data_IF_062956655741
#
_entry.id   IF_062956655741
#
_cell.length_a   1.000
_cell.length_b   1.000
_cell.length_c   1.000
_cell.angle_alpha   90.00
_cell.angle_beta   90.00
_cell.angle_gamma   90.00
#
_symmetry.space_group_name_H-M   'P 1'
#
loop_
_entity.id
_entity.type
_entity.pdbx_description
1 polymer ?
#
# COMPACT_ATOMS: atom_id res chain seq x y z
N UNK A 1 -42.43 85.13 -28.82
CA UNK A 1 -43.23 83.27 -29.22
C UNK A 1 -42.03 82.66 -28.91
N UNK A 2 -41.52 82.51 -27.36
CA UNK A 2 -40.47 81.30 -27.43
C UNK A 2 -40.58 79.72 -27.45
N UNK A 3 -40.27 79.00 -28.47
CA UNK A 3 -40.00 77.52 -28.48
C UNK A 3 -38.72 76.81 -27.32
N UNK A 4 -39.16 76.41 -26.49
CA UNK A 4 -38.50 75.81 -25.55
C UNK A 4 -38.43 74.42 -26.31
N UNK A 5 -36.84 73.56 -26.75
CA UNK A 5 -36.10 73.04 -27.02
C UNK A 5 -35.86 72.08 -25.61
N UNK A 6 -36.91 71.09 -25.33
CA UNK A 6 -36.06 70.06 -24.25
C UNK A 6 -35.11 69.32 -24.67
N UNK A 7 -33.77 69.34 -24.93
CA UNK A 7 -32.90 68.10 -24.44
C UNK A 7 -33.61 67.02 -24.02
N UNK A 8 -33.71 65.92 -24.08
CA UNK A 8 -33.55 64.88 -22.95
C UNK A 8 -32.80 64.08 -23.64
N UNK A 9 -31.45 64.47 -22.00
CA UNK A 9 -30.11 63.80 -22.79
C UNK A 9 -30.60 62.17 -21.98
N UNK A 10 -30.62 61.21 -22.72
CA UNK A 10 -30.56 59.97 -23.23
C UNK A 10 -29.18 59.24 -22.21
N UNK A 11 -29.31 59.21 -20.61
CA UNK A 11 -28.07 58.93 -20.02
C UNK A 11 -28.21 57.40 -20.58
N UNK A 12 -27.74 56.75 -21.39
CA UNK A 12 -27.09 55.33 -21.31
C UNK A 12 -26.56 55.01 -20.53
N UNK A 13 -26.73 54.30 -19.40
CA UNK A 13 -26.44 53.87 -18.15
C UNK A 13 -25.64 52.35 -18.60
N UNK A 14 -24.89 52.13 -19.16
CA UNK A 14 -24.23 50.96 -19.66
C UNK A 14 -23.68 50.36 -18.30
N UNK A 15 -24.97 49.62 -17.62
CA UNK A 15 -24.74 48.23 -17.07
C UNK A 15 -23.43 47.28 -17.60
N UNK A 16 -22.12 47.26 -17.16
CA UNK A 16 -21.32 46.84 -17.41
C UNK A 16 -21.59 45.46 -16.93
N UNK A 17 -22.47 44.68 -17.06
CA UNK A 17 -23.08 43.36 -16.25
C UNK A 17 -21.34 42.77 -16.54
N UNK A 18 -20.61 42.67 -15.42
CA UNK A 18 -19.56 42.28 -14.85
C UNK A 18 -19.81 40.39 -15.13
N UNK A 19 -19.94 39.48 -16.22
CA UNK A 19 -20.14 38.21 -15.69
C UNK A 19 -19.15 37.37 -15.44
N UNK A 20 -19.00 37.95 -14.24
CA UNK A 20 -18.05 36.79 -13.56
C UNK A 20 -18.47 35.27 -14.03
N UNK A 21 -18.19 34.70 -15.22
CA UNK A 21 -17.97 33.72 -15.44
C UNK A 21 -17.21 33.43 -14.14
N UNK A 22 -17.70 32.26 -13.31
CA UNK A 22 -17.20 31.59 -12.30
C UNK A 22 -16.28 30.54 -13.36
N UNK A 23 -15.46 30.69 -13.43
CA UNK A 23 -14.04 29.82 -14.48
C UNK A 23 -14.53 28.86 -12.96
N UNK A 24 -15.10 27.60 -13.70
CA UNK A 24 -14.85 26.51 -12.89
C UNK A 24 -13.95 26.07 -12.45
N UNK A 25 -13.00 25.83 -11.14
CA UNK A 25 -11.88 25.63 -10.57
C UNK A 25 -11.31 24.60 -11.54
N UNK A 26 -10.32 24.76 -12.43
CA UNK A 26 -9.84 23.35 -13.33
C UNK A 26 -9.23 22.60 -11.87
N UNK A 27 -9.99 21.62 -11.78
CA UNK A 27 -9.94 20.21 -10.42
C UNK A 27 -8.83 19.65 -10.68
N UNK A 28 -7.58 18.79 -9.77
CA UNK A 28 -7.01 18.29 -10.09
C UNK A 28 -7.48 16.94 -9.26
N UNK A 29 -8.16 15.79 -10.24
CA UNK A 29 -8.98 14.65 -9.51
C UNK A 29 -8.22 13.35 -9.49
N UNK A 30 -8.36 13.00 -8.42
CA UNK A 30 -7.27 11.76 -8.14
C UNK A 30 -8.30 10.77 -7.66
N UNK A 31 -8.26 9.67 -8.87
CA UNK A 31 -9.34 8.46 -8.77
C UNK A 31 -8.62 7.16 -7.61
N UNK A 32 -9.63 7.18 -6.18
CA UNK A 32 -8.83 6.38 -5.71
C UNK A 32 -9.40 5.03 -5.62
N UNK A 33 -8.99 3.89 -5.96
CA UNK A 33 -9.53 2.81 -6.45
C UNK A 33 -10.00 1.65 -5.56
N UNK A 34 -10.72 1.22 -3.83
CA UNK A 34 -9.98 0.40 -3.24
C UNK A 34 -11.01 -1.00 -2.77
N UNK A 35 -10.93 -1.81 -1.98
CA UNK A 35 -11.46 -2.81 -1.46
C UNK A 35 -12.11 -1.94 -0.17
N UNK A 36 -13.36 -1.84 -0.10
CA UNK A 36 -14.22 -0.82 0.88
C UNK A 36 -14.91 -1.38 1.60
N UNK A 37 -15.39 -2.65 1.17
CA UNK A 37 -16.30 -3.97 1.98
C UNK A 37 -15.76 -5.57 1.50
N UNK A 38 -16.08 -6.46 1.96
CA UNK A 38 -15.58 -7.39 2.08
C UNK A 38 -14.17 -7.79 3.07
N UNK A 39 -13.97 -9.13 2.75
CA UNK A 39 -12.60 -9.46 3.59
C UNK A 39 -11.35 -8.70 3.62
N UNK A 40 -11.19 -7.78 2.70
CA UNK A 40 -9.91 -6.76 2.70
C UNK A 40 -10.52 -5.34 3.02
N UNK A 41 -11.21 -5.08 3.12
CA UNK A 41 -11.96 -4.28 3.83
C UNK A 41 -11.12 -2.99 4.36
N UNK A 42 -10.66 -3.39 5.45
CA UNK A 42 -9.29 -2.69 6.32
C UNK A 42 -7.97 -2.53 5.08
N UNK A 43 -7.71 -3.08 4.52
CA UNK A 43 -6.97 -2.11 3.58
C UNK A 43 -7.15 -0.81 2.43
N UNK A 44 -8.63 -1.28 2.10
CA UNK A 44 -8.90 -0.01 1.30
C UNK A 44 -9.12 1.31 2.40
N UNK A 45 -9.67 1.14 3.85
CA UNK A 45 -10.02 2.37 5.12
C UNK A 45 -8.89 2.66 5.19
N UNK A 46 -7.75 1.88 5.50
CA UNK A 46 -6.35 2.50 5.88
C UNK A 46 -5.49 3.15 4.96
N UNK A 47 -5.80 3.08 3.52
CA UNK A 47 -5.45 3.57 2.51
C UNK A 47 -5.87 4.90 2.54
N UNK A 48 -7.32 4.95 2.18
CA UNK A 48 -8.31 6.09 2.22
C UNK A 48 -7.95 7.07 3.72
N UNK A 49 -8.23 6.37 4.74
CA UNK A 49 -7.90 7.49 6.20
C UNK A 49 -6.49 8.29 5.75
N UNK A 50 -5.14 7.46 5.41
CA UNK A 50 -4.02 8.10 5.20
C UNK A 50 -4.27 9.06 4.28
N UNK A 51 -4.87 9.07 3.11
CA UNK A 51 -4.64 10.10 1.98
C UNK A 51 -5.68 11.17 2.12
N UNK A 52 -6.74 11.23 3.08
CA UNK A 52 -7.16 12.34 3.48
C UNK A 52 -6.32 12.90 4.88
N UNK A 53 -5.85 12.13 5.23
CA UNK A 53 -4.97 12.63 6.57
C UNK A 53 -3.70 13.56 5.76
N UNK A 54 -3.25 12.65 4.92
CA UNK A 54 -2.40 13.79 3.92
C UNK A 54 -2.56 15.04 3.22
N UNK A 55 -3.95 14.90 2.88
CA UNK A 55 -4.60 16.20 1.90
C UNK A 55 -4.98 17.25 3.41
N UNK A 56 -5.67 16.75 4.44
CA UNK A 56 -5.72 17.49 5.64
C UNK A 56 -4.46 18.25 6.27
N UNK A 57 -3.18 17.80 6.22
CA UNK A 57 -1.76 18.24 6.39
C UNK A 57 -1.32 19.04 5.66
N UNK A 58 -1.18 19.11 4.33
CA UNK A 58 -0.71 19.36 3.02
C UNK A 58 -1.83 20.62 2.38
N UNK A 59 -3.33 20.71 2.43
CA UNK A 59 -3.93 21.35 1.92
C UNK A 59 -4.91 20.84 0.69
N UNK A 60 -6.06 21.13 0.15
CA UNK A 60 -6.30 20.57 -0.87
C UNK A 60 -6.69 21.91 -1.98
N UNK A 61 -5.46 22.06 -2.41
CA UNK A 61 -4.77 22.90 -3.51
C UNK A 61 -3.94 22.39 -4.34
N UNK A 62 -3.10 22.01 -5.18
CA UNK A 62 -1.91 22.16 -6.00
C UNK A 62 -1.99 22.13 -6.79
N UNK A 63 -0.70 22.89 -7.44
CA UNK A 63 -0.56 23.86 -8.90
C UNK A 63 -2.06 24.62 -8.98
N UNK A 64 -2.41 25.18 -7.94
CA UNK A 64 -3.11 26.33 -8.43
C UNK A 64 -4.91 25.55 -8.35
N UNK A 65 -4.65 24.47 -8.48
CA UNK A 65 -5.98 23.37 -8.73
C UNK A 65 -6.84 22.80 -7.56
N UNK A 66 -7.88 22.62 -7.14
CA UNK A 66 -8.41 22.30 -6.30
C UNK A 66 -8.22 20.70 -6.19
N UNK A 67 -7.76 20.16 -5.07
CA UNK A 67 -7.79 18.50 -5.18
C UNK A 67 -8.93 18.22 -5.14
N UNK A 68 -9.79 17.59 -6.15
CA UNK A 68 -10.41 16.35 -5.80
C UNK A 68 -10.50 14.81 -5.13
N UNK A 69 -10.50 14.18 -4.13
CA UNK A 69 -10.14 12.75 -4.70
C UNK A 69 -11.46 11.48 -4.71
N UNK A 70 -11.80 11.39 -5.50
CA UNK A 70 -13.11 10.26 -5.91
C UNK A 70 -12.65 9.01 -5.26
N UNK A 71 -13.59 8.18 -4.42
CA UNK A 71 -13.39 7.37 -3.72
C UNK A 71 -14.25 6.38 -4.32
N UNK A 72 -13.91 4.74 -4.70
CA UNK A 72 -14.68 3.75 -5.42
C UNK A 72 -14.44 2.57 -4.88
N UNK A 73 -15.78 1.92 -4.48
CA UNK A 73 -15.25 0.60 -4.11
C UNK A 73 -14.96 -0.60 -4.86
N UNK A 74 -13.94 -1.20 -5.04
CA UNK A 74 -14.01 -2.23 -6.32
C UNK A 74 -14.23 -3.75 -5.89
N UNK A 75 -15.04 -3.39 -4.36
CA UNK A 75 -15.30 -4.82 -3.88
C UNK A 75 -14.44 -6.18 -3.87
N UNK A 76 -13.16 -6.22 -4.11
CA UNK A 76 -11.85 -6.78 -4.73
C UNK A 76 -12.35 -7.94 -5.63
N UNK A 77 -12.77 -7.44 -6.55
CA UNK A 77 -13.38 -7.68 -7.74
C UNK A 77 -12.70 -7.11 -9.38
N UNK A 78 -11.61 -7.74 -9.73
CA UNK A 78 -11.03 -7.42 -10.93
C UNK A 78 -11.54 -7.05 -11.86
N UNK A 79 -13.14 -7.64 -12.53
CA UNK A 79 -13.74 -6.95 -13.73
C UNK A 79 -14.71 -5.84 -12.67
N UNK A 80 -15.01 -5.87 -11.47
CA UNK A 80 -15.22 -3.97 -11.40
C UNK A 80 -14.52 -2.84 -11.14
N UNK A 81 -13.46 -3.61 -10.75
CA UNK A 81 -12.08 -2.37 -10.97
C UNK A 81 -11.68 -1.87 -12.36
N UNK A 82 -11.79 -2.72 -12.76
CA UNK A 82 -11.42 -2.16 -14.19
C UNK A 82 -12.65 -1.61 -14.71
N UNK A 83 -14.25 -1.67 -14.73
CA UNK A 83 -15.44 -0.80 -14.91
C UNK A 83 -15.16 0.75 -14.46
N UNK A 84 -14.61 0.76 -12.68
CA UNK A 84 -14.52 1.79 -12.23
C UNK A 84 -13.46 2.64 -13.14
N UNK A 85 -12.31 1.90 -12.97
CA UNK A 85 -11.04 2.55 -13.86
C UNK A 85 -11.28 3.10 -14.88
N UNK A 86 -12.29 2.30 -16.08
CA UNK A 86 -13.03 3.47 -17.66
C UNK A 86 -13.73 4.11 -17.26
N UNK A 87 -14.47 4.24 -16.12
CA UNK A 87 -15.49 5.51 -15.76
C UNK A 87 -14.54 6.44 -15.41
N UNK A 88 -14.05 6.22 -14.44
CA UNK A 88 -12.90 7.68 -13.48
C UNK A 88 -12.09 8.12 -14.93
N UNK A 89 -11.54 7.25 -15.65
CA UNK A 89 -11.04 7.96 -17.02
C UNK A 89 -11.46 8.83 -18.08
N UNK A 90 -12.39 7.98 -18.37
CA UNK A 90 -13.52 8.81 -19.52
C UNK A 90 -14.47 9.56 -18.85
N UNK A 91 -15.21 9.43 -17.97
CA UNK A 91 -16.80 10.39 -17.52
C UNK A 91 -15.55 11.67 -16.16
N UNK A 92 -15.33 11.35 -15.37
CA UNK A 92 -15.00 11.80 -14.39
C UNK A 92 -13.28 12.93 -14.91
N UNK A 93 -12.75 11.90 -16.04
CA UNK A 93 -11.38 12.49 -16.38
C UNK A 93 -10.49 13.02 -15.15
N UNK A 94 -9.89 11.62 -14.39
CA UNK A 94 -9.19 11.68 -13.34
C UNK A 94 -7.66 12.15 -13.90
N UNK A 95 -6.49 12.66 -13.20
CA UNK A 95 -5.84 12.74 -13.03
C UNK A 95 -4.42 11.73 -13.50
N UNK A 96 -4.80 11.11 -12.07
CA UNK A 96 -4.54 10.12 -11.82
C UNK A 96 -5.30 9.14 -11.18
N UNK A 97 -5.20 7.64 -11.25
CA UNK A 97 -6.07 6.49 -10.72
C UNK A 97 -4.77 6.37 -9.27
N UNK A 98 -5.38 5.76 -8.57
CA UNK A 98 -4.14 5.27 -7.21
C UNK A 98 -5.31 4.29 -6.31
N UNK A 99 -4.75 3.56 -5.67
CA UNK A 99 -4.90 2.63 -4.48
C UNK A 99 -4.90 1.40 -5.16
N UNK A 100 -5.37 0.30 -5.52
CA UNK A 100 -5.60 -1.12 -5.76
C UNK A 100 -4.57 -1.91 -4.64
N UNK A 101 -5.79 -2.34 -4.08
CA UNK A 101 -5.10 -3.17 -2.51
C UNK A 101 -4.58 -4.84 -3.17
N UNK A 102 -5.66 -5.44 -3.76
CA UNK A 102 -4.70 -6.85 -4.46
C UNK A 102 -3.98 -6.79 -5.59
N UNK A 103 -3.10 -7.56 -5.98
CA UNK A 103 -2.50 -8.10 -7.61
C UNK A 103 -3.16 -7.79 -8.90
N UNK A 104 -4.78 -8.63 -8.26
CA UNK A 104 -5.32 -8.67 -9.48
C UNK A 104 -6.30 -7.33 -10.25
N UNK A 105 -6.50 -6.76 -9.38
CA UNK A 105 -7.03 -5.56 -9.18
C UNK A 105 -5.71 -4.45 -10.02
N UNK A 106 -4.68 -4.55 -9.93
CA UNK A 106 -4.14 -3.60 -9.97
C UNK A 106 -3.59 -4.26 -11.41
N UNK A 107 -3.27 -5.07 -12.03
CA UNK A 107 -3.55 -6.19 -13.33
C UNK A 107 -4.13 -5.79 -14.04
N UNK A 108 -5.80 -5.56 -13.84
CA UNK A 108 -7.04 -5.31 -14.31
C UNK A 108 -6.95 -3.86 -15.10
N UNK A 109 -6.51 -3.33 -14.06
CA UNK A 109 -6.40 -1.57 -14.62
C UNK A 109 -4.83 -0.93 -15.82
N UNK A 110 -4.45 -1.91 -15.36
CA UNK A 110 -2.78 -1.98 -16.19
C UNK A 110 -3.19 -1.16 -17.72
N UNK A 111 -4.36 -2.14 -18.75
CA UNK A 111 -4.63 -1.72 -20.03
C UNK A 111 -4.77 -1.08 -20.21
N UNK A 112 -5.80 -0.16 -19.19
CA UNK A 112 -6.83 1.36 -19.01
C UNK A 112 -5.71 2.06 -18.84
N UNK A 113 -4.70 2.19 -18.13
CA UNK A 113 -3.67 3.16 -17.53
C UNK A 113 -2.90 3.60 -18.93
N UNK A 114 -2.26 2.26 -19.51
CA UNK A 114 -1.50 2.34 -20.40
C UNK A 114 -2.08 3.04 -22.11
N UNK A 115 -3.65 2.28 -22.34
CA UNK A 115 -4.38 3.56 -22.90
C UNK A 115 -4.53 4.51 -23.33
N UNK A 116 -5.26 4.68 -22.06
CA UNK A 116 -5.52 6.26 -21.35
C UNK A 116 -4.59 7.19 -20.88
N UNK A 117 -2.97 6.64 -20.92
CA UNK A 117 -2.08 7.89 -20.13
C UNK A 117 -1.96 8.22 -19.35
N UNK A 118 -2.73 7.75 -18.51
CA UNK A 118 -3.13 8.19 -17.12
C UNK A 118 -2.39 7.28 -16.05
N UNK A 119 -1.28 8.26 -15.32
CA UNK A 119 -0.40 7.66 -13.99
C UNK A 119 -1.65 7.12 -13.46
N UNK A 120 -1.28 5.77 -13.05
CA UNK A 120 -1.41 4.87 -11.60
C UNK A 120 -0.73 4.28 -10.71
N UNK A 121 -0.40 4.63 -9.65
CA UNK A 121 0.01 4.75 -8.50
C UNK A 121 -0.33 3.28 -7.63
N UNK A 122 0.30 2.67 -7.28
CA UNK A 122 -0.40 1.37 -6.54
C UNK A 122 0.35 1.21 -5.38
N UNK A 123 -1.03 1.31 -4.11
CA UNK A 123 -0.27 2.12 -2.94
C UNK A 123 -0.35 0.57 -1.86
N UNK A 124 -0.94 -0.71 -2.32
CA UNK A 124 -0.86 -2.08 -1.76
C UNK A 124 -0.56 -3.02 -1.94
N UNK A 125 -0.91 -3.33 -3.59
CA UNK A 125 -0.89 -4.57 -4.21
C UNK A 125 0.97 -4.69 -4.26
N UNK A 126 1.54 -6.30 -4.19
CA UNK A 126 2.98 -6.19 -3.88
C UNK A 126 3.37 -6.97 -5.15
N UNK A 127 2.74 -7.51 -6.00
CA UNK A 127 3.36 -8.70 -7.03
C UNK A 127 4.77 -7.77 -7.60
N UNK A 128 5.81 -8.75 -7.89
CA UNK A 128 7.25 -7.92 -8.28
C UNK A 128 6.34 -7.09 -9.92
N UNK A 129 6.11 -7.77 -10.59
CA UNK A 129 5.70 -7.77 -11.99
C UNK A 129 4.86 -6.40 -12.48
N UNK A 130 3.52 -6.16 -11.30
CA UNK A 130 2.91 -5.24 -11.57
C UNK A 130 3.44 -4.31 -12.34
N UNK A 131 4.52 -2.99 -12.12
CA UNK A 131 4.84 -2.25 -12.75
C UNK A 131 5.63 -2.64 -14.24
N UNK A 132 5.45 -3.66 -14.51
CA UNK A 132 5.79 -4.57 -15.95
C UNK A 132 5.09 -4.02 -16.73
N UNK A 133 3.88 -4.30 -15.96
CA UNK A 133 2.17 -4.46 -16.59
C UNK A 133 1.65 -2.91 -17.60
N UNK A 134 2.37 -2.36 -17.53
CA UNK A 134 1.99 -0.92 -17.77
C UNK A 134 3.39 0.20 -17.58
N UNK A 135 3.77 1.06 -18.78
CA UNK A 135 4.80 2.08 -18.48
C UNK A 135 3.99 3.20 -17.55
N UNK A 136 3.09 3.21 -17.39
CA UNK A 136 2.28 4.36 -16.54
C UNK A 136 1.79 4.07 -14.85
N UNK A 137 2.16 3.02 -14.55
CA UNK A 137 2.40 2.35 -13.00
C UNK A 137 3.87 2.69 -12.26
N UNK A 138 3.29 3.47 -11.28
CA UNK A 138 3.92 3.64 -10.19
C UNK A 138 3.91 2.93 -8.93
N UNK A 139 4.83 3.07 -7.81
CA UNK A 139 4.44 1.95 -6.67
C UNK A 139 4.98 2.46 -5.47
N UNK A 140 4.25 2.88 -4.93
CA UNK A 140 4.62 3.28 -3.46
C UNK A 140 4.44 2.21 -1.92
N UNK A 141 3.65 1.36 -2.30
CA UNK A 141 3.76 0.17 -1.99
C UNK A 141 5.31 -0.23 -1.17
N UNK A 142 5.30 -2.19 -1.68
CA UNK A 142 6.21 -2.56 -1.41
C UNK A 142 6.40 -3.81 -2.59
N UNK A 143 7.30 -4.82 -2.62
CA UNK A 143 7.42 -5.74 -3.08
C UNK A 143 7.45 -7.16 -2.32
N UNK A 144 7.02 -8.00 -2.37
CA UNK A 144 6.75 -9.63 -1.39
C UNK A 144 8.60 -9.95 -1.64
N UNK A 145 9.16 -9.77 -2.62
CA UNK A 145 10.51 -10.38 -2.79
C UNK A 145 11.22 -9.76 -1.63
N UNK A 146 11.01 -7.97 -1.70
CA UNK A 146 11.97 -7.59 -0.71
C UNK A 146 11.66 -7.89 0.69
N UNK A 147 10.77 -8.61 1.09
CA UNK A 147 10.94 -8.56 2.44
C UNK A 147 11.02 -10.73 2.40
N UNK A 148 10.81 -11.11 1.55
CA UNK A 148 11.19 -12.52 1.50
C UNK A 148 12.59 -12.82 1.19
N UNK A 149 13.05 -11.96 0.53
CA UNK A 149 14.63 -12.28 1.17
C UNK A 149 15.50 -11.68 1.99
N UNK A 150 14.49 -10.89 2.54
CA UNK A 150 15.33 -10.25 3.65
C UNK A 150 15.03 -11.34 5.18
N UNK A 151 14.04 -11.83 4.67
CA UNK A 151 13.47 -12.83 6.16
C UNK A 151 14.54 -14.41 5.90
N UNK A 152 14.34 -14.39 4.61
CA UNK A 152 15.59 -15.69 4.18
C UNK A 152 16.91 -15.26 4.40
N UNK A 153 17.78 -14.48 4.26
CA UNK A 153 18.98 -14.04 4.78
C UNK A 153 18.96 -14.22 6.69
N UNK A 154 18.21 -13.32 6.93
CA UNK A 154 18.03 -13.76 8.64
C UNK A 154 17.77 -14.75 9.06
N UNK A 155 16.63 -15.70 8.71
CA UNK A 155 16.71 -17.03 9.60
C UNK A 155 17.67 -18.07 9.66
N UNK A 156 18.74 -18.46 8.64
CA UNK A 156 19.60 -19.54 9.09
C UNK A 156 20.60 -19.21 9.98
N UNK A 157 20.63 -17.29 10.24
CA UNK A 157 21.89 -17.01 10.74
C UNK A 157 21.48 -16.69 12.36
N UNK A 158 19.96 -16.98 12.12
CA UNK A 158 19.50 -17.22 13.64
C UNK A 158 18.78 -19.06 14.52
N UNK A 159 19.43 -20.02 13.30
CA UNK A 159 19.22 -21.26 13.80
C UNK A 159 17.75 -22.01 13.03
N UNK A 160 17.76 -21.01 11.67
CA UNK A 160 16.52 -21.78 11.51
C UNK A 160 16.88 -21.98 9.96
N UNK A 161 16.80 -23.26 9.46
CA UNK A 161 17.44 -23.81 8.48
C UNK A 161 16.33 -24.84 7.85
N UNK A 162 15.51 -25.30 8.60
CA UNK A 162 14.66 -26.20 8.06
C UNK A 162 13.45 -25.47 7.88
N UNK A 163 12.64 -24.79 6.67
CA UNK A 163 11.80 -24.41 6.98
C UNK A 163 10.70 -25.07 6.06
N UNK A 164 9.15 -25.05 6.25
CA UNK A 164 8.23 -25.29 5.21
C UNK A 164 7.62 -23.75 5.23
N UNK A 165 6.91 -23.72 3.85
CA UNK A 165 6.83 -22.46 3.14
C UNK A 165 4.44 -22.37 3.24
N UNK A 166 4.53 -21.63 3.81
CA UNK A 166 2.46 -21.91 3.76
C UNK A 166 2.28 -20.08 2.87
N UNK A 167 1.73 -20.54 2.14
CA UNK A 167 1.48 -19.23 0.91
C UNK A 167 -0.22 -18.56 0.86
N UNK A 168 -0.66 -18.40 0.50
CA UNK A 168 -1.68 -18.13 -0.42
C UNK A 168 -1.48 -17.69 -1.75
N UNK A 169 -2.66 -18.68 -2.17
CA UNK A 169 -2.39 -19.14 -4.05
C UNK A 169 -2.45 -17.93 -4.81
N UNK A 170 -1.72 -16.98 -4.93
CA UNK A 170 -1.75 -16.13 -6.02
C UNK A 170 -1.01 -15.16 -6.31
N UNK A 171 -0.48 -14.45 -6.42
CA UNK A 171 0.65 -13.44 -7.18
C UNK A 171 1.76 -13.32 -6.13
N UNK A 172 1.06 -12.38 -5.30
CA UNK A 172 2.12 -11.68 -4.28
C UNK A 172 2.60 -13.57 -3.36
N UNK A 173 1.89 -14.52 -2.93
CA UNK A 173 2.13 -15.32 -2.00
C UNK A 173 3.10 -16.43 -3.05
N UNK A 174 3.38 -16.49 -4.40
CA UNK A 174 4.30 -17.12 -5.50
C UNK A 174 5.28 -16.54 -5.23
N UNK A 175 5.03 -14.70 -5.24
CA UNK A 175 6.38 -14.51 -5.09
C UNK A 175 7.23 -14.46 -3.90
N UNK A 176 6.31 -14.47 -2.73
CA UNK A 176 7.12 -14.79 -1.35
C UNK A 176 7.63 -16.23 -1.40
N UNK A 177 6.66 -16.97 -1.06
CA UNK A 177 7.27 -18.71 -1.73
C UNK A 177 8.65 -19.12 -2.69
N UNK A 178 8.71 -18.30 -3.46
CA UNK A 178 9.50 -18.10 -4.24
C UNK A 178 11.10 -17.76 -4.10
N UNK A 179 11.14 -16.49 -3.86
CA UNK A 179 12.14 -15.35 -3.36
C UNK A 179 12.72 -16.14 -1.98
N UNK A 180 11.53 -16.41 -0.86
CA UNK A 180 11.82 -17.11 0.25
C UNK A 180 13.07 -18.01 -0.59
N UNK A 181 12.40 -19.25 -0.51
CA UNK A 181 12.94 -20.70 -1.13
C UNK A 181 14.42 -20.09 -2.06
N UNK A 182 14.57 -19.96 -2.75
CA UNK A 182 15.50 -19.47 -3.87
C UNK A 182 16.62 -19.04 -3.15
N UNK A 183 16.50 -17.77 -1.85
CA UNK A 183 17.73 -17.09 -1.20
C UNK A 183 17.38 -18.00 -0.12
N UNK A 184 16.96 -19.01 0.67
CA UNK A 184 17.30 -19.80 1.89
C UNK A 184 18.03 -20.74 1.39
N UNK A 185 17.73 -21.45 0.27
CA UNK A 185 18.70 -22.60 -0.17
C UNK A 185 20.53 -22.29 -0.61
N UNK A 186 20.09 -21.09 -1.02
CA UNK A 186 21.14 -19.99 -1.45
C UNK A 186 21.58 -20.03 -0.55
N UNK A 187 21.26 -19.59 0.79
CA UNK A 187 22.28 -19.28 2.64
C UNK A 187 22.35 -21.04 2.78
N UNK A 188 22.27 -22.11 2.53
CA UNK A 188 22.55 -23.03 3.09
C UNK A 188 21.60 -23.57 3.83
N UNK A 189 20.14 -23.34 3.75
CA UNK A 189 18.78 -23.72 4.22
C UNK A 189 17.90 -24.67 3.36
N UNK A 190 17.18 -25.26 4.13
CA UNK A 190 16.43 -26.68 3.09
C UNK A 190 14.55 -25.85 3.50
N UNK A 191 13.98 -26.17 2.19
CA UNK A 191 12.65 -25.92 2.12
C UNK A 191 12.09 -27.37 1.90
N UNK A 192 11.20 -28.16 3.23
CA UNK A 192 10.67 -29.01 3.38
C UNK A 192 9.97 -29.39 2.55
N UNK A 193 9.16 -28.44 2.36
CA UNK A 193 7.35 -28.54 1.92
C UNK A 193 7.27 -26.98 1.69
N UNK A 194 6.82 -27.50 0.27
CA UNK A 194 5.81 -25.57 -0.34
C UNK A 194 4.17 -25.67 0.00
N UNK A 195 3.42 -25.29 0.75
CA UNK A 195 1.66 -25.45 0.83
C UNK A 195 1.21 -24.08 0.40
N UNK A 196 0.32 -24.10 -0.51
CA UNK A 196 -0.86 -22.97 -0.93
C UNK A 196 -2.10 -23.33 -0.55
N UNK A 197 -2.27 -22.15 0.13
CA UNK A 197 -3.94 -22.19 0.54
C UNK A 197 -4.47 -21.08 -0.35
N UNK A 198 -6.28 -21.39 0.35
CA UNK A 198 -6.76 -20.39 -0.42
C UNK A 198 -6.94 -18.83 -0.32
N UNK A 199 -6.62 -18.08 -1.02
CA UNK A 199 -6.68 -16.50 -0.88
C UNK A 199 -7.75 -15.90 -0.07
N UNK A 200 -9.26 -16.69 0.03
CA UNK A 200 -10.57 -15.95 0.37
C UNK A 200 -10.90 -17.30 1.72
N UNK A 201 -10.82 -16.77 2.87
CA UNK A 201 -11.53 -17.63 3.56
C UNK A 201 -10.36 -19.11 3.99
N UNK A 202 -9.43 -18.96 4.06
CA UNK A 202 -8.58 -20.16 4.42
C UNK A 202 -8.66 -20.66 5.58
N UNK A 203 -8.95 -22.44 5.26
CA UNK A 203 -8.89 -22.89 6.53
C UNK A 203 -7.40 -23.49 6.66
N UNK A 204 -6.82 -23.32 7.39
CA UNK A 204 -5.13 -23.54 7.73
C UNK A 204 -4.76 -24.98 8.68
N UNK A 205 -6.30 -25.15 8.92
CA UNK A 205 -5.61 -26.64 9.70
C UNK A 205 -5.40 -27.73 9.27
N UNK A 206 -5.47 -28.22 8.20
CA UNK A 206 -4.86 -29.32 7.37
C UNK A 206 -3.27 -28.78 7.00
N UNK A 207 -3.07 -27.71 6.70
CA UNK A 207 -1.71 -27.11 6.32
C UNK A 207 -0.93 -27.40 7.14
N UNK A 208 -1.36 -26.82 8.54
CA UNK A 208 -0.68 -26.42 10.15
C UNK A 208 -0.27 -27.81 10.54
N UNK A 209 -1.84 -28.98 10.55
CA UNK A 209 -1.45 -30.60 10.41
C UNK A 209 0.02 -31.25 10.03
N UNK A 210 0.09 -31.02 8.52
CA UNK A 210 1.27 -31.17 7.92
C UNK A 210 2.53 -30.80 7.88
N UNK A 211 2.53 -29.19 8.30
CA UNK A 211 3.50 -28.53 9.10
C UNK A 211 4.54 -29.25 10.03
N UNK A 212 3.21 -29.44 11.48
CA UNK A 212 3.53 -30.49 12.76
C UNK A 212 3.92 -31.59 12.03
N UNK A 213 4.05 -32.12 11.25
CA UNK A 213 4.26 -33.64 10.79
C UNK A 213 5.69 -33.56 10.18
N UNK A 214 6.20 -32.48 9.40
CA UNK A 214 7.14 -32.79 8.71
C UNK A 214 8.05 -32.01 10.10
N UNK A 215 8.07 -31.85 11.32
CA UNK A 215 8.58 -30.69 12.10
C UNK A 215 10.21 -29.91 11.66
N UNK A 216 9.57 -29.09 11.39
CA UNK A 216 10.62 -27.92 10.71
C UNK A 216 11.28 -27.18 11.79
N UNK A 217 11.77 -26.21 11.77
CA UNK A 217 12.57 -25.58 12.58
C UNK A 217 11.82 -23.98 12.27
N UNK A 218 11.15 -23.36 11.26
CA UNK A 218 10.02 -22.89 11.46
C UNK A 218 9.08 -23.27 10.05
N UNK A 219 7.90 -22.19 9.86
CA UNK A 219 7.17 -22.13 9.25
C UNK A 219 7.04 -20.89 8.71
N UNK A 220 7.47 -20.42 7.55
CA UNK A 220 7.60 -19.28 6.72
C UNK A 220 6.29 -18.67 6.01
N UNK A 221 5.39 -18.08 7.02
CA UNK A 221 4.23 -17.57 5.95
C UNK A 221 3.99 -16.02 5.55
N UNK A 222 2.92 -16.30 4.08
CA UNK A 222 2.53 -15.12 3.67
C UNK A 222 1.57 -15.27 3.50
N UNK A 223 -0.14 -14.48 4.03
CA UNK A 223 -0.96 -14.41 3.85
C UNK A 223 -1.54 -12.86 4.12
N UNK A 224 -2.76 -12.51 3.07
CA UNK A 224 -2.90 -11.23 2.57
C UNK A 224 -3.16 -10.51 4.26
N UNK A 225 -3.21 -9.47 4.37
CA UNK A 225 -3.77 -8.76 5.87
C UNK A 225 -5.12 -9.01 6.10
N UNK A 226 -5.16 -9.30 7.06
CA UNK A 226 -6.42 -9.46 8.26
C UNK A 226 -6.75 -11.71 8.07
N UNK A 227 -5.96 -11.63 7.58
CA UNK A 227 -6.00 -13.63 7.54
C UNK A 227 -4.93 -13.70 8.65
N UNK A 228 -4.30 -12.95 9.46
CA UNK A 228 -3.39 -13.24 10.17
C UNK A 228 -3.65 -13.86 11.81
N UNK A 229 -4.74 -12.91 12.23
CA UNK A 229 -5.79 -13.48 13.28
C UNK A 229 -6.16 -14.89 13.53
N UNK A 230 -6.98 -15.41 11.89
CA UNK A 230 -7.54 -16.88 11.96
C UNK A 230 -5.51 -17.66 11.96
N UNK A 231 -4.78 -17.24 11.53
CA UNK A 231 -3.80 -18.10 11.09
C UNK A 231 -2.87 -18.17 12.81
N UNK A 232 -3.13 -17.30 13.41
CA UNK A 232 -2.34 -17.15 14.89
C UNK A 232 -3.22 -18.33 15.89
N UNK A 233 -4.60 -18.13 16.13
CA UNK A 233 -5.21 -18.89 16.93
C UNK A 233 -5.22 -20.46 16.12
N UNK A 234 -5.53 -20.91 14.55
CA UNK A 234 -5.31 -21.96 14.43
C UNK A 234 -3.66 -22.81 14.88
N UNK A 235 -2.68 -21.57 14.74
CA UNK A 235 -1.23 -22.40 14.89
C UNK A 235 -1.13 -22.60 16.27
N UNK A 236 -2.11 -22.15 17.13
CA UNK A 236 -1.63 -22.21 18.95
C UNK A 236 -2.35 -23.60 19.19
N UNK A 237 -3.87 -23.54 18.51
CA UNK A 237 -4.68 -24.54 18.87
C UNK A 237 -3.95 -25.99 18.27
N UNK A 238 -3.36 -26.28 17.03
CA UNK A 238 -2.61 -27.04 17.11
C UNK A 238 -1.51 -27.41 17.54
N UNK A 239 -0.92 -26.05 18.49
CA UNK A 239 0.12 -26.52 19.11
C UNK A 239 1.54 -26.94 18.29
N UNK A 240 1.86 -26.06 18.00
CA UNK A 240 2.55 -25.57 17.06
C UNK A 240 3.59 -24.97 17.61
N UNK A 241 3.29 -23.83 18.22
CA UNK A 241 4.39 -23.23 19.61
C UNK A 241 5.20 -23.96 20.59
N UNK A 242 4.32 -25.05 21.20
CA UNK A 242 4.77 -26.05 22.02
C UNK A 242 5.48 -26.77 21.10
N UNK A 243 5.12 -27.17 20.14
CA UNK A 243 5.91 -28.22 19.60
C UNK A 243 7.65 -27.46 19.25
N UNK A 244 7.95 -26.56 19.55
CA UNK A 244 9.38 -25.46 19.13
C UNK A 244 9.15 -24.70 17.57
N UNK A 245 7.86 -25.02 17.18
CA UNK A 245 7.94 -24.84 15.54
C UNK A 245 8.02 -23.33 15.44
N UNK A 246 9.17 -22.62 15.27
CA UNK A 246 8.74 -21.08 14.64
C UNK A 246 7.90 -20.82 13.94
N UNK A 247 7.28 -19.40 14.11
CA UNK A 247 6.22 -18.71 12.97
C UNK A 247 7.49 -17.52 12.52
N UNK A 248 7.48 -17.37 11.33
CA UNK A 248 8.18 -16.25 10.50
C UNK A 248 7.36 -16.51 9.06
N UNK A 249 7.90 -15.14 8.79
CA UNK A 249 6.97 -14.51 7.18
C UNK A 249 7.34 -13.04 7.43
N UNK A 250 6.05 -12.28 6.26
CA UNK A 250 6.48 -11.25 5.73
C UNK A 250 5.64 -10.44 7.01
N UNK A 251 5.33 -9.02 6.89
CA UNK A 251 4.56 -8.42 7.65
C UNK A 251 3.19 -8.23 8.01
N UNK A 252 2.64 -8.64 6.80
CA UNK A 252 1.25 -8.68 6.68
C UNK A 252 0.53 -9.61 7.95
N UNK A 253 1.52 -11.03 8.11
CA UNK A 253 0.65 -12.12 9.20
C UNK A 253 0.76 -11.52 10.76
N UNK A 254 1.20 -9.66 11.07
CA UNK A 254 1.27 -9.31 12.04
C UNK A 254 1.06 -8.32 11.94
N UNK A 255 -0.08 -7.76 11.02
CA UNK A 255 -0.66 -6.69 10.71
C UNK A 255 -0.93 -5.74 11.97
N UNK A 256 -0.17 -4.36 12.12
CA UNK A 256 -0.78 -3.48 12.97
C UNK A 256 -1.94 -2.91 13.44
N UNK A 257 -2.85 -2.76 12.79
CA UNK A 257 -4.14 -2.67 13.03
C UNK A 257 -5.11 -3.69 14.07
N UNK A 258 -4.21 -4.75 13.38
CA UNK A 258 -5.42 -6.44 13.96
C UNK A 258 -4.34 -6.87 15.26
N UNK A 259 -3.30 -6.68 15.44
CA UNK A 259 -2.08 -6.79 16.22
C UNK A 259 -2.73 -7.62 17.71
N UNK A 260 -3.24 -6.59 18.18
CA UNK A 260 -3.47 -6.55 19.48
C UNK A 260 -5.26 -7.93 19.71
N UNK A 261 -5.61 -8.03 18.41
CA UNK A 261 -7.12 -9.08 18.16
C UNK A 261 -5.91 -10.10 18.32
N UNK A 262 -4.89 -10.49 17.51
CA UNK A 262 -4.31 -11.68 17.95
C UNK A 262 -3.79 -12.73 19.52
N UNK A 263 -3.67 -11.65 20.39
CA UNK A 263 -3.60 -11.83 21.37
C UNK A 263 -1.70 -12.39 21.86
N UNK A 264 -1.85 -13.13 22.63
CA UNK A 264 -0.59 -13.70 23.81
C UNK A 264 0.53 -14.21 22.35
N UNK A 265 -0.40 -15.55 21.40
CA UNK A 265 0.21 -16.03 20.58
C UNK A 265 1.24 -15.53 20.00
N UNK A 266 0.85 -14.32 19.33
CA UNK A 266 1.37 -13.62 18.48
C UNK A 266 3.01 -13.24 18.88
N UNK A 267 3.40 -13.08 20.20
CA UNK A 267 3.94 -12.52 20.92
C UNK A 267 5.54 -13.37 20.62
N UNK A 268 6.43 -12.72 20.12
CA UNK A 268 7.76 -13.54 19.81
C UNK A 268 7.56 -13.67 18.46
N UNK A 269 6.49 -13.43 17.62
CA UNK A 269 6.85 -14.27 16.09
C UNK A 269 7.32 -12.92 15.39
N UNK A 270 8.72 -13.38 14.38
CA UNK A 270 9.56 -12.42 13.82
C UNK A 270 8.84 -12.55 11.71
N UNK A 271 8.69 -11.10 11.65
CA UNK A 271 8.72 -10.33 10.31
C UNK A 271 9.79 -9.86 9.99
N UNK A 272 9.77 -9.70 8.17
CA UNK A 272 10.07 -8.94 7.78
C UNK A 272 9.06 -8.25 7.28
N UNK A 273 9.62 -6.61 7.01
CA UNK A 273 8.76 -5.90 6.84
C UNK A 273 8.92 -4.22 5.93
N UNK A 274 8.73 -3.54 5.74
CA UNK A 274 8.60 -2.36 5.27
C UNK A 274 8.38 -0.90 6.17
N UNK A 275 7.19 -1.14 7.45
CA UNK A 275 6.99 -0.40 8.28
C UNK A 275 6.39 -1.33 9.51
N UNK A 276 6.34 -0.29 10.32
CA UNK A 276 5.54 -0.99 12.09
C UNK A 276 5.54 0.66 12.58
N UNK A 277 4.10 0.30 13.00
CA UNK A 277 3.69 1.69 13.99
C UNK A 277 3.96 2.01 14.96
N UNK A 278 5.21 1.47 15.26
CA UNK A 278 6.58 1.59 16.59
C UNK A 278 7.69 2.29 15.90
N UNK A 279 7.65 2.25 14.80
CA UNK A 279 8.89 2.09 13.51
C UNK A 279 9.53 3.94 14.79
N UNK A 280 11.12 4.07 14.84
CA UNK A 280 11.26 5.07 15.64
C UNK A 280 11.79 6.18 15.35
N UNK A 281 11.05 7.13 14.38
CA UNK A 281 10.97 8.23 14.02
C UNK A 281 10.74 9.37 14.54
N UNK A 282 11.07 10.40 14.60
CA UNK A 282 9.68 11.60 14.88
C UNK A 282 8.81 11.58 13.25
N UNK A 283 9.30 11.57 12.23
CA UNK A 283 8.36 11.59 11.28
C UNK A 283 6.84 10.58 11.87
N UNK A 284 7.35 9.39 12.49
CA UNK A 284 6.23 8.54 12.67
C UNK A 284 5.53 8.69 13.99
N UNK A 285 6.17 9.14 14.71
CA UNK A 285 5.37 9.38 15.91
C UNK A 285 4.55 10.19 15.59
N UNK A 286 4.59 11.26 14.75
CA UNK A 286 3.73 12.27 14.16
C UNK A 286 2.60 11.92 13.61
N UNK A 287 2.46 10.91 12.74
CA UNK A 287 1.70 9.97 11.49
C UNK A 287 1.13 9.67 12.47
N UNK A 288 1.40 8.34 12.99
CA UNK A 288 0.46 7.64 14.25
C UNK A 288 -0.22 8.82 15.22
N UNK A 289 0.31 9.06 15.54
CA UNK A 289 -0.47 10.36 16.62
C UNK A 289 -1.68 11.19 16.10
N UNK A 290 -1.13 11.91 14.88
CA UNK A 290 -1.99 12.41 13.85
C UNK A 290 -2.83 11.32 13.04
N UNK A 291 -3.16 10.46 13.19
CA UNK A 291 -3.62 9.04 12.11
C UNK A 291 -4.65 8.44 13.24
N UNK A 292 -4.39 8.68 13.88
CA UNK A 292 -5.12 7.64 15.79
C UNK A 292 -5.74 9.06 16.33
N UNK A 293 -5.95 9.97 16.38
CA UNK A 293 -6.17 10.98 16.00
C UNK A 293 -7.82 11.31 15.53
N UNK A 294 -7.70 11.31 14.33
CA UNK A 294 -8.14 11.41 12.91
C UNK A 294 -9.26 10.13 12.65
N UNK A 295 -9.22 9.14 13.25
CA UNK A 295 -9.81 7.99 13.00
C UNK A 295 -9.84 7.30 13.84
N UNK A 296 -10.82 7.18 15.09
CA UNK A 296 -11.01 7.11 16.16
C UNK A 296 -10.16 6.18 16.87
N UNK A 297 -8.98 6.62 17.05
CA UNK A 297 -8.27 5.56 17.76
C UNK A 297 -7.03 4.12 17.05
N UNK A 298 -7.30 3.95 15.86
CA UNK A 298 -7.51 3.14 14.90
C UNK A 298 -6.14 3.44 14.34
N UNK A 299 -5.08 2.53 14.66
CA UNK A 299 -3.42 2.37 14.56
C UNK A 299 -3.28 2.30 13.17
N UNK A 300 -2.17 2.80 12.52
CA UNK A 300 -1.91 2.76 10.97
C UNK A 300 -1.41 1.88 10.86
N UNK A 301 -1.76 0.82 9.87
CA UNK A 301 -0.60 -0.10 8.97
C UNK A 301 0.14 0.35 7.90
N UNK A 302 0.84 -0.56 7.37
CA UNK A 302 1.73 -0.49 6.67
C UNK A 302 0.95 0.06 4.98
N UNK A 303 -0.26 -0.28 5.13
CA UNK A 303 -1.49 -0.19 3.83
C UNK A 303 -1.55 1.32 4.09
N UNK A 304 -1.81 2.04 5.27
CA UNK A 304 -1.95 3.35 5.47
C UNK A 304 -0.51 4.40 4.97
N UNK A 305 0.33 3.97 5.42
CA UNK A 305 1.93 4.36 5.12
C UNK A 305 1.81 4.41 3.64
N UNK A 306 1.42 3.47 2.68
CA UNK A 306 1.51 2.88 1.15
C UNK A 306 0.43 4.42 0.68
N UNK A 307 -0.25 4.47 1.18
CA UNK A 307 -1.62 5.55 1.40
C UNK A 307 -1.03 7.09 1.16
N UNK A 308 -0.32 7.06 2.37
CA UNK A 308 0.24 8.32 2.39
C UNK A 308 1.57 9.13 2.05
N UNK A 309 2.31 8.20 1.44
CA UNK A 309 3.65 8.16 0.38
C UNK A 309 2.47 8.56 -0.74
N UNK A 310 1.86 7.47 -1.14
CA UNK A 310 0.98 7.68 -2.64
C UNK A 310 0.90 9.04 -3.05
N UNK A 311 -0.13 9.39 -2.02
CA UNK A 311 -0.43 11.20 -2.24
C UNK A 311 0.62 12.17 -1.75
N UNK A 312 1.65 11.78 -1.07
CA UNK A 312 2.68 12.40 -1.36
C UNK A 312 3.47 12.39 -2.61
N UNK A 313 3.64 11.69 -3.32
CA UNK A 313 4.27 11.28 -4.02
C UNK A 313 3.25 11.91 -5.95
N UNK A 314 1.63 12.08 -5.54
CA UNK A 314 0.98 12.74 -6.06
C UNK A 314 0.98 14.42 -6.52
N UNK A 315 1.05 14.82 -5.02
CA UNK A 315 0.88 16.19 -4.98
C UNK A 315 2.35 16.88 -5.06
N UNK A 316 3.84 15.93 -4.98
CA UNK A 316 4.62 16.65 -5.58
C UNK A 316 4.83 16.36 -7.09
N UNK A 317 4.33 15.28 -7.75
CA UNK A 317 4.39 15.14 -9.09
C UNK A 317 3.58 16.48 -9.54
N UNK A 318 2.30 16.88 -8.98
CA UNK A 318 1.72 17.50 -9.89
C UNK A 318 1.67 18.77 -9.86
N UNK A 319 2.27 19.38 -8.28
CA UNK A 319 3.38 20.84 -8.03
C UNK A 319 4.35 20.71 -9.40
N UNK A 320 5.10 19.76 -9.84
CA UNK A 320 6.60 20.18 -10.74
C UNK A 320 5.84 20.05 -12.01
N UNK A 321 4.37 19.87 -12.28
CA UNK A 321 4.17 19.37 -13.38
C UNK A 321 2.68 21.01 -13.67
N UNK A 322 2.60 21.89 -12.73
CA UNK A 322 1.99 22.40 -12.80
C UNK A 322 0.41 22.12 -13.11
N UNK A 323 0.26 20.79 -12.59
CA UNK A 323 -0.77 20.15 -12.84
C UNK A 323 -1.41 19.31 -14.03
N UNK A 324 -0.51 19.31 -14.86
CA UNK A 324 -0.50 18.86 -15.85
C UNK A 324 -0.58 17.20 -15.23
N UNK A 325 -1.32 16.48 -16.27
CA UNK A 325 -1.82 15.28 -16.37
C UNK A 325 -0.64 14.05 -16.95
N UNK A 326 -1.12 12.64 -17.67
CA UNK A 326 -0.33 11.94 -18.57
C UNK A 326 1.10 11.82 -18.45
N UNK A 327 1.90 11.60 -19.25
CA UNK A 327 3.09 11.82 -19.19
C UNK A 327 3.82 12.37 -18.26
N UNK A 328 3.86 13.35 -18.33
CA UNK A 328 4.46 14.65 -17.64
C UNK A 328 4.06 14.67 -16.07
N UNK A 329 3.14 13.97 -15.62
CA UNK A 329 2.97 13.71 -14.18
C UNK A 329 3.39 12.33 -13.77
N UNK A 330 3.58 11.43 -14.94
CA UNK A 330 4.39 10.41 -14.67
C UNK A 330 6.25 10.47 -14.42
N UNK A 331 6.20 10.96 -15.65
CA UNK A 331 7.74 11.62 -15.53
C UNK A 331 8.16 12.13 -13.87
N UNK A 332 7.28 12.80 -13.72
CA UNK A 332 7.44 14.00 -12.23
C UNK A 332 7.27 12.67 -11.04
N UNK A 333 6.74 11.77 -11.06
CA UNK A 333 6.59 10.43 -9.71
C UNK A 333 8.08 9.61 -10.04
N UNK A 334 8.69 9.25 -10.87
CA UNK A 334 9.69 8.76 -10.99
C UNK A 334 11.19 9.48 -10.32
N UNK A 335 12.03 9.56 -9.49
CA UNK A 335 12.71 9.23 -9.22
C UNK A 335 13.05 10.46 -7.72
N UNK A 336 11.85 10.45 -7.33
CA UNK A 336 11.56 11.40 -6.17
C UNK A 336 12.06 10.50 -4.85
N UNK A 337 12.80 11.20 -4.07
CA UNK A 337 13.39 11.36 -3.19
C UNK A 337 12.87 11.65 -1.39
N UNK A 338 12.46 11.20 -0.88
CA UNK A 338 11.82 11.92 0.43
C UNK A 338 11.84 11.05 1.98
N UNK A 339 11.73 11.57 2.84
CA UNK A 339 11.45 10.74 4.55
C UNK A 339 10.20 10.48 4.07
N UNK A 340 9.46 8.94 4.76
CA UNK A 340 8.54 8.95 5.08
C UNK A 340 8.32 8.46 6.59
N UNK A 341 7.04 7.92 6.94
CA UNK A 341 6.83 7.96 8.40
C UNK A 341 7.69 6.30 8.65
N UNK A 342 7.98 5.50 7.44
CA UNK A 342 8.34 4.11 7.30
C UNK A 342 10.08 4.37 7.25
N UNK A 343 10.97 5.71 7.06
CA UNK A 343 12.24 5.55 6.81
C UNK A 343 12.50 5.94 5.46
N UNK A 344 13.76 6.82 5.47
CA UNK A 344 14.07 7.02 3.56
C UNK A 344 13.42 6.04 2.00
N UNK A 345 12.96 6.85 1.68
CA UNK A 345 12.64 6.14 0.32
C UNK A 345 12.57 6.92 -0.78
N UNK A 346 12.73 6.42 -2.08
CA UNK A 346 13.21 7.55 -3.33
C UNK A 346 11.91 5.77 -4.03
N UNK A 347 11.52 6.52 -5.36
CA UNK A 347 10.88 5.65 -6.09
C UNK A 347 11.79 5.10 -7.49
N UNK A 348 12.36 4.39 -7.91
CA UNK A 348 13.60 3.90 -8.89
C UNK A 348 12.73 4.39 -10.16
N UNK A 349 13.50 5.36 -11.08
CA UNK A 349 13.48 5.84 -12.25
C UNK A 349 13.19 4.71 -13.64
N UNK A 350 13.78 3.74 -13.52
CA UNK A 350 13.89 2.63 -14.00
C UNK A 350 12.60 1.31 -14.17
N UNK A 351 12.23 1.39 -12.58
CA UNK A 351 11.75 0.46 -12.48
C UNK A 351 10.35 0.77 -12.01
N UNK A 352 10.27 2.05 -11.54
CA UNK A 352 9.25 2.46 -11.10
C UNK A 352 9.04 2.20 -9.93
N UNK A 353 9.28 1.04 -8.95
CA UNK A 353 9.39 0.54 -7.77
C UNK A 353 10.02 1.69 -6.74
N UNK A 354 9.75 1.40 -5.43
CA UNK A 354 10.03 1.92 -4.30
C UNK A 354 11.36 0.66 -4.16
N UNK A 355 12.29 2.16 -3.32
CA UNK A 355 13.94 0.97 -2.97
C UNK A 355 13.14 2.30 -1.81
N UNK A 356 13.26 1.15 -0.67
CA UNK A 356 13.14 1.46 1.05
C UNK A 356 14.12 0.59 2.04
N UNK A 357 13.55 0.93 3.03
CA UNK A 357 14.40 0.04 4.00
C UNK A 357 13.40 -1.15 3.99
N UNK A 358 14.34 -1.94 4.60
CA UNK A 358 12.83 -3.51 5.36
C UNK A 358 13.47 -3.64 6.59
N UNK A 359 13.12 -4.03 7.46
CA UNK A 359 12.59 -4.24 9.25
C UNK A 359 12.56 -5.45 9.37
N UNK A 360 13.90 -5.92 10.21
CA UNK A 360 13.51 -7.25 11.24
C UNK A 360 12.79 -7.29 12.16
N UNK A 361 10.95 -7.49 12.28
CA UNK A 361 10.65 -6.84 13.37
C UNK A 361 10.17 -8.24 14.16
N UNK A 362 10.05 -8.46 15.73
CA UNK A 362 9.31 -8.88 16.53
C UNK A 362 8.25 -8.59 17.39
N UNK A 363 7.27 -9.63 17.60
CA UNK A 363 5.68 -8.92 18.31
C UNK A 363 6.31 -9.08 19.49
N UNK A 364 6.20 -7.97 20.21
CA UNK A 364 6.64 -7.93 22.07
C UNK A 364 5.57 -6.98 22.37
N UNK A 365 5.32 -6.98 23.54
CA UNK A 365 4.32 -6.55 24.52
C UNK A 365 5.05 -5.31 25.19
N UNK A 366 4.62 -4.11 24.65
CA UNK A 366 4.60 -2.74 25.40
C UNK A 366 3.91 -2.04 26.10
N UNK A 367 3.75 -2.18 27.24
CA UNK A 367 2.30 -0.74 27.62
C UNK A 367 1.58 -1.92 27.79
N UNK A 368 1.44 -3.23 28.04
CA UNK A 368 0.06 -4.12 27.57
C UNK A 368 -0.45 -4.41 26.45
N UNK A 369 -0.30 -3.89 24.89
CA UNK A 369 -0.33 -3.40 24.10
C UNK A 369 0.60 -4.55 23.51
N UNK A 370 0.66 -5.35 21.95
CA UNK A 370 1.26 -5.79 21.17
C UNK A 370 2.21 -4.72 19.55
N UNK A 371 3.12 -4.31 19.72
CA UNK A 371 3.87 -3.97 18.98
C UNK A 371 4.62 -4.83 17.78
N UNK A 372 5.14 -4.29 16.74
CA UNK A 372 5.99 -5.09 15.59
C UNK A 372 7.43 -4.16 16.24
N UNK A 373 7.95 -4.65 16.90
CA UNK A 373 9.37 -4.00 17.51
C UNK A 373 10.60 -4.40 16.51
N UNK A 374 11.21 -3.50 15.51
CA UNK A 374 12.23 -3.66 14.94
C UNK A 374 13.45 -3.71 15.34
N UNK A 375 14.22 -4.28 15.11
CA UNK A 375 15.57 -5.03 15.54
C UNK A 375 16.78 -5.00 14.70
N UNK A 376 16.70 -5.29 13.62
CA UNK A 376 17.75 -5.10 12.51
C UNK A 376 16.83 -4.14 11.32
N UNK A 377 17.46 -3.57 10.50
CA UNK A 377 17.38 -2.82 9.09
C UNK A 377 18.37 -3.15 8.33
N UNK A 378 17.97 -3.08 6.85
CA UNK A 378 18.43 -3.76 5.90
C UNK A 378 17.96 -2.46 4.58
N UNK A 379 19.17 -1.65 4.52
CA UNK A 379 18.63 -0.40 4.00
C UNK A 379 18.57 -0.45 2.33
N UNK A 380 17.83 0.57 1.45
CA UNK A 380 17.91 0.83 0.22
C UNK A 380 18.06 -0.44 -0.46
N UNK A 381 16.26 -1.09 0.15
CA UNK A 381 16.65 -2.88 -0.61
C UNK A 381 15.62 -2.33 -2.07
N UNK A 382 16.08 -2.93 -3.11
CA UNK A 382 15.22 -2.86 -4.03
C UNK A 382 14.77 -4.08 -4.77
N UNK A 383 13.82 -4.03 -5.58
CA UNK A 383 13.08 -5.66 -5.59
C UNK A 383 14.07 -6.43 -6.35
N UNK A 384 14.40 -7.62 -5.86
CA UNK A 384 14.79 -8.77 -6.63
C UNK A 384 14.40 -9.35 -7.53
N UNK A 385 13.03 -8.86 -7.37
CA UNK A 385 12.33 -9.64 -8.77
C UNK A 385 12.57 -8.92 -10.87
N UNK A 386 13.31 -8.18 -9.89
CA UNK A 386 13.58 -7.21 -11.11
C UNK A 386 15.42 -6.83 -11.28
N UNK A 387 15.96 -7.99 -10.77
CA UNK A 387 17.76 -7.89 -10.79
C UNK A 387 17.79 -8.51 -11.78
N UNK A 388 18.53 -7.97 -12.83
CA UNK A 388 18.76 -8.61 -13.80
C UNK A 388 20.27 -9.73 -13.73
#
# INVERSE_FOLDING_TARGET
>A
MQKRFFLRAIACAAVAASATTAMAQDKFKIGLILPMTGPFASTGKQIEAAARLYMAQNGDMVAGKKVELIVKDDTSAPDVTKRIAQEMVVNEKVSVLAGFGLTPLAFATAPIATQSKTPLVVMAAATSSITQASPFIVRTSFTLPQAAVTMADWAPNNGIKKVVTLVADYGPGIDAEKFFKDRLIFNGGQVLDTLRVPMRNPDFAPFLQKVRDLKPDAVYVFVPSGAGAALMKQFAERGLDKAGIKLIGTGDITDDDILNSMGDVANGVVTAHHYSASHNSPLNKKFVAAFEKANNGLRPNFMAVGGYDGMRVIYEAAKATKGAGGQALLDAMKGQVFESPRGPMFIDAQTRDVVHNIYIRKVEKVNGQLYNQEFATIKDVKDPGKAK
#
